data_IF_978770195727
#
_entry.id   IF_978770195727
#
_cell.length_a   1.000
_cell.length_b   1.000
_cell.length_c   1.000
_cell.angle_alpha   90.00
_cell.angle_beta   90.00
_cell.angle_gamma   90.00
#
_symmetry.space_group_name_H-M   'P 1'
#
loop_
_entity.id
_entity.type
_entity.pdbx_description
1 polymer ?
#
# COMPACT_ATOMS: atom_id res chain seq x y z
N UNK A 1 -8.96 6.09 -8.66
CA UNK A 1 -9.87 5.80 -9.36
C UNK A 1 -9.81 4.34 -8.51
N UNK A 2 -11.30 4.27 -7.84
CA UNK A 2 -11.31 2.78 -7.03
C UNK A 2 -11.13 1.40 -7.90
N UNK A 3 -10.31 0.40 -7.88
CA UNK A 3 -10.35 -0.79 -8.05
C UNK A 3 -11.54 -1.15 -8.01
N UNK A 4 -13.00 -1.31 -7.20
CA UNK A 4 -13.70 -1.56 -7.13
C UNK A 4 -15.17 -1.05 -8.10
N UNK A 5 -14.81 0.16 -8.42
CA UNK A 5 -15.29 0.84 -9.75
C UNK A 5 -15.10 -0.09 -11.11
N UNK A 6 -14.16 -1.09 -11.32
CA UNK A 6 -13.87 -1.59 -12.36
C UNK A 6 -14.24 -3.34 -12.28
N UNK A 7 -15.01 -3.20 -11.28
CA UNK A 7 -15.22 -4.90 -11.11
C UNK A 7 -16.80 -4.96 -10.83
N UNK A 8 -17.40 -4.24 -10.43
CA UNK A 8 -18.86 -4.28 -10.44
C UNK A 8 -19.25 -4.74 -9.02
N UNK A 9 -19.74 -3.83 -8.04
CA UNK A 9 -19.70 -2.86 -6.79
C UNK A 9 -20.62 -3.18 -5.70
N UNK A 10 -20.57 -3.40 -4.43
CA UNK A 10 -21.33 -3.83 -3.28
C UNK A 10 -22.21 -2.56 -2.86
N UNK A 11 -23.61 -3.17 -2.82
CA UNK A 11 -24.77 -2.07 -2.89
C UNK A 11 -25.12 -1.71 -1.70
N UNK A 12 -25.54 -0.29 -1.91
CA UNK A 12 -25.38 1.11 -0.59
C UNK A 12 -26.50 0.67 0.37
N UNK A 13 -26.02 -0.29 0.85
CA UNK A 13 -27.38 -0.23 2.50
C UNK A 13 -26.63 -0.50 3.98
N UNK A 14 -24.96 -0.07 3.93
CA UNK A 14 -24.49 -0.29 5.06
C UNK A 14 -24.09 0.85 5.28
N UNK A 15 -24.33 2.48 4.75
CA UNK A 15 -23.75 3.49 5.32
C UNK A 15 -23.82 3.73 6.38
N UNK A 16 -25.10 3.63 7.32
CA UNK A 16 -25.59 4.38 8.29
C UNK A 16 -24.85 3.89 9.79
N UNK A 17 -23.90 2.99 9.63
CA UNK A 17 -23.36 2.04 11.24
C UNK A 17 -21.90 2.35 11.38
N UNK A 18 -21.69 2.70 10.03
CA UNK A 18 -20.29 2.85 10.31
C UNK A 18 -19.68 4.04 10.57
N UNK A 19 -20.68 5.08 11.23
CA UNK A 19 -20.16 6.39 12.20
C UNK A 19 -19.47 5.72 13.89
N UNK A 20 -20.08 4.89 14.01
CA UNK A 20 -20.14 4.60 15.70
C UNK A 20 -18.86 4.01 15.89
N UNK A 21 -18.07 3.24 14.52
CA UNK A 21 -17.10 2.53 15.10
C UNK A 21 -15.42 2.85 14.44
N UNK A 22 -15.35 4.09 14.26
CA UNK A 22 -14.37 5.32 13.62
C UNK A 22 -13.61 5.88 15.22
N UNK A 23 -14.71 5.96 16.15
CA UNK A 23 -14.30 6.46 17.50
C UNK A 23 -12.99 6.03 18.61
N UNK A 24 -13.12 4.22 18.30
CA UNK A 24 -12.39 3.52 19.04
C UNK A 24 -11.57 2.31 18.21
N UNK A 25 -10.88 2.82 16.81
CA UNK A 25 -10.25 1.94 15.93
C UNK A 25 -8.54 2.10 16.06
N UNK A 26 -8.55 3.11 16.64
CA UNK A 26 -7.04 3.60 16.63
C UNK A 26 -5.38 2.76 17.14
N UNK A 27 -6.50 1.16 17.86
CA UNK A 27 -5.31 0.81 18.12
C UNK A 27 -5.25 -0.92 17.67
N UNK A 28 -6.11 -0.60 16.23
CA UNK A 28 -5.56 -2.30 15.75
C UNK A 28 -4.87 -2.28 14.31
N UNK A 29 -4.52 -0.93 13.73
CA UNK A 29 -3.77 -1.25 12.42
C UNK A 29 -2.44 -0.98 12.61
N UNK A 30 -1.87 -1.70 13.77
CA UNK A 30 -0.48 -1.76 14.18
C UNK A 30 0.45 -3.26 13.57
N UNK A 31 -0.74 -4.12 13.17
CA UNK A 31 -0.22 -5.23 13.12
C UNK A 31 0.11 -6.08 11.47
N UNK A 32 0.37 -5.03 10.59
CA UNK A 32 0.99 -5.74 9.90
C UNK A 32 2.28 -4.48 8.92
N UNK A 33 2.29 -3.62 9.58
CA UNK A 33 2.92 -2.57 9.40
C UNK A 33 5.13 -3.16 9.40
N UNK A 34 5.43 -3.57 8.43
CA UNK A 34 6.94 -3.55 8.59
C UNK A 34 7.77 -2.29 9.58
N UNK A 35 8.52 -2.58 10.45
CA UNK A 35 9.28 -1.70 11.53
C UNK A 35 9.48 -0.93 10.94
N UNK A 36 10.38 -0.58 9.63
CA UNK A 36 10.01 0.44 8.64
C UNK A 36 9.39 1.66 8.53
N UNK A 37 8.23 0.74 7.70
CA UNK A 37 7.15 2.09 7.76
C UNK A 37 6.34 2.40 8.93
N UNK A 38 6.82 1.62 9.84
CA UNK A 38 5.96 2.57 11.17
C UNK A 38 6.81 3.77 11.85
N UNK A 39 7.94 3.62 11.48
CA UNK A 39 8.91 4.72 11.96
C UNK A 39 8.73 5.85 10.82
N UNK A 40 7.87 5.75 9.54
CA UNK A 40 8.10 6.71 9.01
C UNK A 40 6.35 7.28 8.98
N UNK A 41 5.63 6.39 9.00
CA UNK A 41 3.90 6.90 9.25
C UNK A 41 4.41 7.37 10.87
N UNK A 42 5.01 6.81 12.00
CA UNK A 42 5.32 7.79 13.28
C UNK A 42 5.30 9.22 13.04
N UNK A 43 6.65 9.46 11.87
CA UNK A 43 6.98 10.70 11.56
C UNK A 43 6.05 11.75 10.83
N UNK A 44 5.32 11.21 10.12
CA UNK A 44 4.03 11.59 9.16
C UNK A 44 2.90 11.99 9.81
N UNK A 45 2.60 11.22 11.40
CA UNK A 45 1.52 11.12 12.34
C UNK A 45 2.03 11.82 13.45
N UNK A 46 3.44 12.11 14.38
CA UNK A 46 3.59 12.62 15.07
C UNK A 46 4.00 14.18 14.98
N UNK A 47 3.42 14.77 14.06
CA UNK A 47 3.83 16.48 14.18
C UNK A 47 3.41 16.82 15.33
N UNK A 48 3.95 16.49 16.30
CA UNK A 48 4.45 17.31 17.52
C UNK A 48 5.43 18.58 17.49
N UNK A 49 5.29 19.58 17.81
CA UNK A 49 6.24 20.94 17.43
C UNK A 49 7.70 20.57 17.53
N UNK A 50 8.06 20.85 16.30
CA UNK A 50 9.83 21.19 15.93
C UNK A 50 10.74 19.94 15.36
N UNK A 51 9.60 19.28 14.65
CA UNK A 51 10.59 18.58 13.19
C UNK A 51 10.29 19.07 12.60
N UNK A 52 11.69 19.69 11.21
CA UNK A 52 12.23 19.79 9.97
C UNK A 52 10.86 19.45 9.11
N UNK A 53 10.61 20.13 8.30
CA UNK A 53 9.98 19.12 7.03
C UNK A 53 10.76 18.28 6.29
N UNK A 54 10.38 16.99 6.24
CA UNK A 54 11.05 15.84 5.39
C UNK A 54 11.68 16.52 3.82
N UNK A 55 13.16 16.42 3.86
CA UNK A 55 13.48 16.37 2.55
C UNK A 55 13.22 15.84 1.53
N UNK A 56 13.44 16.18 0.21
CA UNK A 56 12.67 15.92 -1.19
C UNK A 56 12.97 14.56 -1.18
N UNK A 57 14.12 14.12 -1.05
CA UNK A 57 14.92 12.93 -0.63
C UNK A 57 14.02 11.79 0.21
N UNK A 58 14.01 11.97 1.38
CA UNK A 58 12.96 11.36 2.48
C UNK A 58 11.87 11.58 1.85
N UNK A 59 10.95 12.13 1.21
CA UNK A 59 9.62 11.98 0.31
C UNK A 59 9.87 10.91 -0.78
N UNK A 60 10.77 11.08 -1.71
CA UNK A 60 11.14 9.92 -2.71
C UNK A 60 11.41 8.73 -2.12
N UNK A 61 11.96 8.25 -1.00
CA UNK A 61 12.08 6.96 -0.42
C UNK A 61 11.04 6.33 0.38
N UNK A 62 10.67 7.02 0.89
CA UNK A 62 9.22 6.83 1.52
C UNK A 62 8.30 7.03 0.18
N UNK A 63 8.02 7.16 -0.78
CA UNK A 63 7.10 6.65 -2.12
C UNK A 63 7.93 5.35 -2.46
N UNK A 64 8.71 5.42 -2.16
CA UNK A 64 9.75 4.09 -3.32
C UNK A 64 9.27 3.28 -2.43
N UNK A 65 9.56 3.13 -1.06
CA UNK A 65 8.62 1.84 -0.07
C UNK A 65 7.55 1.23 -0.43
N UNK A 66 6.46 2.70 -0.41
CA UNK A 66 5.16 2.25 -1.16
C UNK A 66 5.19 1.48 -2.25
N UNK A 67 5.67 1.95 -3.13
CA UNK A 67 6.12 1.20 -4.52
C UNK A 67 6.11 -0.07 -4.30
N UNK A 68 7.55 -0.46 -3.22
CA UNK A 68 7.78 -1.94 -2.92
C UNK A 68 6.46 -2.87 -2.77
N UNK A 69 6.10 -2.08 -1.62
CA UNK A 69 5.25 -3.10 -0.78
C UNK A 69 4.00 -3.45 -1.75
N UNK A 70 3.64 -2.61 -3.07
CA UNK A 70 2.55 -2.65 -4.38
C UNK A 70 3.13 -3.94 -4.85
N UNK A 71 3.82 -3.62 -5.69
CA UNK A 71 5.22 -3.89 -6.77
C UNK A 71 5.10 -5.59 -6.45
N UNK A 72 5.72 -5.65 -5.20
CA UNK A 72 5.68 -7.04 -4.59
C UNK A 72 4.13 -7.94 -4.13
N UNK A 73 3.43 -6.94 -3.55
CA UNK A 73 2.05 -7.71 -3.78
C UNK A 73 1.31 -8.46 -4.44
N UNK A 74 1.27 -7.58 -5.95
CA UNK A 74 0.65 -8.04 -7.22
C UNK A 74 1.56 -9.16 -7.64
N UNK A 75 3.03 -9.41 -7.66
CA UNK A 75 3.84 -9.85 -8.16
C UNK A 75 3.57 -11.43 -7.52
N UNK A 76 3.42 -11.52 -6.06
CA UNK A 76 2.89 -12.69 -5.64
C UNK A 76 1.20 -12.91 -5.53
N UNK A 77 0.63 -12.35 -6.16
CA UNK A 77 -1.02 -11.96 -6.28
C UNK A 77 -0.76 -12.95 -7.58
N UNK A 78 -0.03 -12.45 -8.63
CA UNK A 78 -0.27 -12.89 -9.91
C UNK A 78 0.41 -14.46 -9.68
N UNK A 79 1.42 -14.79 -9.16
CA UNK A 79 2.23 -16.05 -9.67
C UNK A 79 1.58 -16.81 -8.15
N UNK A 80 0.93 -16.79 -7.55
CA UNK A 80 0.18 -17.61 -6.54
C UNK A 80 -1.02 -18.56 -6.80
N UNK A 81 -1.50 -17.75 -8.11
CA UNK A 81 -2.65 -18.40 -9.16
C UNK A 81 -4.11 -17.56 -8.32
N UNK A 82 -4.20 -16.79 -7.42
CA UNK A 82 -4.92 -16.88 -6.50
C UNK A 82 -5.82 -15.70 -7.65
N UNK A 83 -5.59 -14.96 -8.42
CA UNK A 83 -6.40 -14.58 -9.22
C UNK A 83 -7.05 -14.98 -10.35
N UNK A 84 -8.99 -14.98 -10.49
CA UNK A 84 -9.15 -15.62 -11.70
C UNK A 84 -9.09 -15.39 -12.91
N UNK A 85 -9.08 -16.05 -14.10
CA UNK A 85 -8.67 -15.62 -15.67
C UNK A 85 -9.35 -14.41 -16.30
N UNK A 86 -10.40 -14.12 -15.52
CA UNK A 86 -11.33 -12.72 -16.00
C UNK A 86 -10.88 -11.48 -15.78
N UNK A 87 -10.03 -11.87 -14.19
CA UNK A 87 -9.25 -10.70 -13.59
C UNK A 87 -7.68 -10.29 -13.59
N UNK A 88 -7.38 -11.47 -14.21
CA UNK A 88 -5.89 -11.64 -14.49
C UNK A 88 -5.05 -10.22 -15.03
N UNK A 89 -5.62 -10.12 -16.77
CA UNK A 89 -5.24 -9.00 -16.96
C UNK A 89 -4.99 -7.40 -16.84
N UNK A 90 -5.97 -7.56 -15.29
CA UNK A 90 -6.08 -6.05 -14.92
C UNK A 90 -5.33 -6.32 -13.67
N UNK A 91 -5.03 -6.86 -12.85
CA UNK A 91 -3.73 -7.19 -11.89
C UNK A 91 -2.30 -7.21 -12.17
N UNK A 92 -2.55 -8.03 -13.58
CA UNK A 92 -0.96 -7.87 -14.59
C UNK A 92 -0.57 -6.46 -14.82
N UNK A 93 -1.88 -5.65 -15.27
CA UNK A 93 -1.53 -4.52 -15.71
C UNK A 93 -1.00 -3.67 -14.74
N UNK A 94 -1.53 -3.48 -13.45
CA UNK A 94 -1.60 -2.52 -12.41
C UNK A 94 -0.14 -3.61 -11.52
N UNK A 95 0.40 -4.68 -11.68
CA UNK A 95 1.87 -5.00 -10.98
C UNK A 95 2.84 -4.34 -12.32
N UNK A 96 2.48 -4.56 -13.54
CA UNK A 96 3.28 -3.81 -14.65
C UNK A 96 3.56 -2.22 -14.37
N UNK A 97 2.58 -1.75 -13.74
CA UNK A 97 2.82 -0.20 -13.53
C UNK A 97 3.36 0.20 -12.16
N UNK A 98 3.02 -0.89 -10.91
CA UNK A 98 4.08 -0.57 -9.66
C UNK A 98 5.16 -0.80 -9.47
N UNK A 99 6.15 -1.52 -10.50
CA UNK A 99 7.27 -2.12 -10.93
C UNK A 99 7.66 -0.70 -11.76
N UNK A 100 6.80 -0.53 -12.88
CA UNK A 100 7.70 0.89 -13.76
C UNK A 100 7.86 2.28 -12.43
N UNK A 101 6.72 2.78 -11.78
CA UNK A 101 6.72 3.42 -10.10
C UNK A 101 7.94 3.30 -9.73
N UNK A 102 8.25 1.56 -9.33
CA UNK A 102 9.22 1.74 -8.41
C UNK A 102 10.53 1.98 -9.09
N UNK A 103 10.78 1.58 -10.47
CA UNK A 103 12.13 1.82 -11.00
C UNK A 103 12.17 3.30 -11.63
N UNK A 104 11.01 4.11 -11.67
CA UNK A 104 11.42 5.77 -11.76
C UNK A 104 11.71 6.15 -10.54
N UNK A 105 11.21 5.88 -9.48
CA UNK A 105 11.47 6.79 -7.99
C UNK A 105 13.09 6.12 -7.69
N UNK A 106 13.22 5.06 -8.36
CA UNK A 106 15.01 4.85 -7.84
C UNK A 106 15.85 5.65 -8.95
N UNK A 107 15.19 5.59 -10.29
CA UNK A 107 16.10 6.15 -11.09
C UNK A 107 16.38 8.10 -10.82
N UNK A 108 14.82 8.43 -10.16
CA UNK A 108 14.72 10.00 -9.88
C UNK A 108 15.73 10.21 -8.59
N UNK A 109 15.70 8.99 -7.84
CA UNK A 109 16.70 9.39 -6.77
C UNK A 109 18.54 9.23 -7.13
N UNK A 110 18.88 8.53 -7.66
CA UNK A 110 19.99 8.47 -8.30
C UNK A 110 20.37 9.74 -8.86
N UNK A 111 19.43 9.97 -9.89
CA UNK A 111 19.94 11.05 -10.48
C UNK A 111 20.05 12.78 -9.34
N UNK A 112 19.45 12.83 -8.12
CA UNK A 112 19.65 13.83 -6.87
C UNK A 112 21.30 13.40 -6.50
N UNK A 113 22.03 12.00 -6.90
CA UNK A 113 23.37 11.80 -6.22
C UNK A 113 22.71 11.07 -4.74
N UNK A 114 21.78 10.66 -4.57
CA UNK A 114 21.08 10.30 -3.01
C UNK A 114 20.88 8.63 -3.29
N UNK A 115 20.98 8.46 -2.76
CA UNK A 115 20.80 6.14 -2.15
C UNK A 115 19.53 6.04 -2.25
N UNK A 116 19.04 5.35 -2.52
CA UNK A 116 17.51 4.57 -2.77
C UNK A 116 17.95 3.85 -2.08
N UNK A 117 16.46 3.38 -1.13
CA UNK A 117 16.00 2.41 -0.19
C UNK A 117 15.67 1.53 -0.76
N UNK A 118 16.98 0.39 0.13
CA UNK A 118 16.44 -1.19 -0.43
C UNK A 118 15.08 -1.23 -0.44
N UNK A 119 14.84 -2.31 -1.08
CA UNK A 119 13.68 -3.40 -0.90
C UNK A 119 13.18 -3.77 0.47
N UNK A 120 12.14 -3.45 1.45
CA UNK A 120 11.87 -4.23 2.95
C UNK A 120 11.25 -5.61 2.62
N UNK A 121 11.43 -6.45 3.27
CA UNK A 121 10.69 -8.01 3.53
C UNK A 121 9.08 -7.35 3.97
N UNK A 122 8.23 -8.03 3.33
CA UNK A 122 6.96 -7.86 3.37
C UNK A 122 6.47 -9.36 4.30
N UNK A 123 5.80 -8.62 5.02
CA UNK A 123 4.50 -9.78 5.24
C UNK A 123 3.44 -9.35 4.98
N UNK A 124 2.73 -10.16 4.33
CA UNK A 124 0.88 -9.95 3.50
C UNK A 124 -0.04 -10.63 4.17
N UNK A 125 0.65 -11.79 5.45
CA UNK A 125 -0.31 -12.98 6.19
C UNK A 125 -0.73 -12.04 7.49
N UNK A 126 -0.22 -10.78 8.08
CA UNK A 126 -0.21 -10.91 9.43
C UNK A 126 0.08 -11.50 10.58
N UNK A 127 1.63 -12.59 9.73
CA UNK A 127 1.55 -13.35 11.17
C UNK A 127 0.75 -14.61 10.85
N UNK A 128 -0.06 -14.88 9.78
CA UNK A 128 -0.84 -15.81 9.49
C UNK A 128 -2.06 -15.78 9.78
N UNK A 129 -2.26 -14.14 10.32
CA UNK A 129 -4.50 -13.68 10.16
C UNK A 129 -4.87 -13.90 8.86
N UNK A 130 -3.73 -13.75 8.04
CA UNK A 130 -4.61 -13.23 6.35
C UNK A 130 -3.93 -14.66 4.87
N UNK A 131 -4.63 -14.62 4.36
CA UNK A 131 -4.14 -15.95 4.02
C UNK A 131 -4.56 -15.37 2.17
N UNK A 132 -3.66 -13.84 1.90
CA UNK A 132 -4.01 -13.26 0.71
C UNK A 132 -4.22 -13.87 -0.50
N UNK A 133 -2.70 -14.68 -0.40
CA UNK A 133 -2.44 -15.29 -1.60
C UNK A 133 -3.14 -16.96 -2.05
N UNK A 134 -4.09 -16.99 -1.30
CA UNK A 134 -5.22 -18.42 -1.11
C UNK A 134 -6.75 -18.09 -1.12
N UNK A 135 -7.16 -16.97 -1.11
CA UNK A 135 -7.79 -16.24 -1.24
C UNK A 135 -8.42 -14.94 -1.64
N UNK A 136 -9.35 -15.12 -2.61
CA UNK A 136 -9.35 -13.73 -3.83
C UNK A 136 -10.34 -12.43 -2.81
N UNK A 137 -10.74 -12.58 -2.29
CA UNK A 137 -11.65 -11.81 -1.54
C UNK A 137 -10.65 -10.93 -0.72
N UNK A 138 -9.85 -11.85 0.02
CA UNK A 138 -8.35 -11.28 0.80
C UNK A 138 -7.63 -10.89 0.24
N UNK A 139 -7.29 -10.86 -1.37
CA UNK A 139 -6.31 -10.62 -1.88
C UNK A 139 -6.99 -8.95 -2.34
N UNK A 140 -7.96 -8.83 -3.14
CA UNK A 140 -8.90 -7.40 -3.46
C UNK A 140 -8.70 -6.71 -2.50
N UNK A 141 -9.07 -6.91 -1.06
CA UNK A 141 -9.15 -6.50 0.26
C UNK A 141 -7.92 -5.67 0.20
N UNK A 142 -6.63 -6.08 0.46
CA UNK A 142 -5.55 -5.80 0.53
C UNK A 142 -4.79 -5.36 -0.23
N UNK A 143 -5.37 -5.14 -1.47
CA UNK A 143 -4.51 -4.79 -2.83
C UNK A 143 -5.61 -3.21 -2.94
N UNK A 144 -7.09 -3.34 -2.65
CA UNK A 144 -7.67 -1.87 -2.39
C UNK A 144 -6.89 -0.74 -0.81
N UNK A 145 -6.50 -1.78 0.09
CA UNK A 145 -5.94 -1.16 1.23
C UNK A 145 -4.67 -0.43 0.66
N UNK A 146 -3.77 -1.19 -0.16
CA UNK A 146 -2.73 -0.77 -0.64
C UNK A 146 -2.43 0.95 -1.81
N UNK A 147 -3.56 0.62 -2.26
CA UNK A 147 -3.86 1.55 -3.71
C UNK A 147 -4.42 2.47 -2.75
N UNK A 148 -5.25 2.75 -1.78
CA UNK A 148 -6.00 4.03 -0.64
C UNK A 148 -4.54 4.54 -0.33
N UNK A 149 -3.54 3.79 0.44
CA UNK A 149 -2.61 4.05 1.16
C UNK A 149 -1.39 4.65 0.16
N UNK A 150 -1.34 4.02 -1.04
CA UNK A 150 -0.31 5.21 -1.65
C UNK A 150 -1.12 6.53 -2.38
N UNK A 151 -2.10 6.59 -2.40
CA UNK A 151 -3.11 7.87 -3.07
C UNK A 151 -3.19 9.20 -1.67
N UNK A 152 -3.17 8.56 -0.39
CA UNK A 152 -3.28 9.13 0.91
C UNK A 152 -1.90 9.54 1.37
N UNK A 153 -0.65 8.78 0.85
CA UNK A 153 0.88 9.07 0.94
C UNK A 153 0.96 10.55 -0.18
N UNK A 154 0.69 9.93 -1.24
CA UNK A 154 1.30 11.66 -2.40
C UNK A 154 0.15 13.05 -1.74
N UNK A 155 -0.97 12.76 -0.91
CA UNK A 155 -1.89 13.95 -0.82
C UNK A 155 -1.47 14.35 0.49
N UNK A 156 -0.56 13.70 1.33
CA UNK A 156 -0.32 13.95 2.61
C UNK A 156 -1.43 13.98 3.82
N UNK A 157 -2.50 12.81 3.82
CA UNK A 157 -3.45 12.61 4.69
C UNK A 157 -3.51 11.45 4.85
#
# INVERSE_FOLDING_TARGET
>A
MSIMNLLGGIDSESATNRRGAIARGGQLAAAAVPVGLAAFARRGFAASASAAAPTIVEVLNFALTLEYLEARYYILGVDSGVIPGRDSRIFTTIRDHEIAHRDFLIGVIRSLSATPVPEPTFDFTAGGAFAPFANYDTFKLLAQAFEDTGVRAYKGQ
#
